data_IF_992109148958
#
_entry.id   IF_992109148958
#
_cell.length_a   1.000
_cell.length_b   1.000
_cell.length_c   1.000
_cell.angle_alpha   90.00
_cell.angle_beta   90.00
_cell.angle_gamma   90.00
#
_symmetry.space_group_name_H-M   'P 1'
#
loop_
_entity.id
_entity.type
_entity.pdbx_description
1 polymer ?
#
# COMPACT_ATOMS: atom_id res chain seq x y z
N UNK A 1 7.59 0.82 16.36
CA UNK A 1 7.57 -0.61 16.56
C UNK A 1 7.14 -1.09 18.34
N UNK A 2 6.26 -1.90 18.38
CA UNK A 2 6.43 -2.20 19.64
C UNK A 2 6.31 -3.67 19.68
N UNK A 3 6.72 -4.57 20.50
CA UNK A 3 6.77 -6.01 20.11
C UNK A 3 6.03 -6.12 21.94
N UNK A 4 5.30 -7.32 22.40
CA UNK A 4 5.17 -8.16 23.39
C UNK A 4 4.74 -9.19 23.07
N UNK A 5 5.38 -9.78 24.24
CA UNK A 5 5.68 -11.63 24.22
C UNK A 5 4.75 -12.14 25.60
N UNK A 6 3.77 -12.74 25.65
CA UNK A 6 3.00 -13.13 26.11
C UNK A 6 3.68 -14.42 27.24
N UNK A 7 4.31 -15.37 26.29
CA UNK A 7 4.57 -16.79 26.24
C UNK A 7 5.74 -16.69 25.61
N UNK A 8 6.76 -17.30 25.63
CA UNK A 8 7.40 -17.99 24.95
C UNK A 8 7.06 -18.31 23.35
N UNK A 9 5.90 -18.99 23.36
CA UNK A 9 4.59 -19.16 22.21
C UNK A 9 3.73 -18.05 21.63
N UNK A 10 3.61 -17.37 22.19
CA UNK A 10 2.74 -16.17 21.42
C UNK A 10 3.07 -14.78 21.97
N UNK A 11 3.49 -13.84 20.44
CA UNK A 11 3.94 -12.68 20.14
C UNK A 11 2.83 -12.02 19.95
N UNK A 12 2.99 -10.14 20.39
CA UNK A 12 1.91 -9.76 19.61
C UNK A 12 3.42 -8.25 19.23
N UNK A 13 3.14 -8.05 17.59
CA UNK A 13 3.88 -6.52 17.32
C UNK A 13 2.76 -5.86 16.55
N UNK A 14 3.06 -4.89 16.90
CA UNK A 14 2.64 -3.07 16.45
C UNK A 14 3.30 -2.41 15.57
N UNK A 15 3.20 -2.11 14.71
CA UNK A 15 3.80 -1.27 13.61
C UNK A 15 2.93 0.18 13.04
N UNK A 16 3.31 1.34 12.99
CA UNK A 16 3.18 2.05 12.89
C UNK A 16 4.12 3.30 12.09
N UNK A 17 3.60 3.44 10.72
CA UNK A 17 4.25 4.43 10.24
C UNK A 17 3.75 5.02 9.45
N UNK A 18 4.29 6.13 9.06
CA UNK A 18 3.67 7.03 8.20
C UNK A 18 5.26 7.85 7.09
N UNK A 19 4.48 7.82 5.75
CA UNK A 19 5.39 8.34 5.33
C UNK A 19 4.92 9.51 4.73
N UNK A 20 5.60 11.13 4.03
CA UNK A 20 5.20 12.27 3.91
C UNK A 20 5.75 12.45 2.90
N UNK A 21 5.64 12.86 1.87
CA UNK A 21 6.02 13.61 0.85
C UNK A 21 5.25 15.04 0.57
N UNK A 22 6.05 16.39 -0.43
CA UNK A 22 5.60 17.59 -0.52
C UNK A 22 6.63 17.35 -1.82
N UNK A 23 6.05 17.91 -3.06
CA UNK A 23 6.73 18.54 -4.22
C UNK A 23 5.81 20.08 -4.27
N UNK A 24 6.61 20.49 -4.70
CA UNK A 24 6.21 22.00 -5.00
C UNK A 24 7.16 22.46 -6.86
N UNK A 25 6.08 22.15 -7.52
CA UNK A 25 6.24 22.64 -9.09
C UNK A 25 6.41 23.96 -9.39
N UNK A 26 7.02 24.60 -9.86
CA UNK A 26 7.09 26.12 -10.92
C UNK A 26 7.28 26.07 -11.87
N UNK A 27 6.19 26.53 -12.62
CA UNK A 27 6.61 26.51 -14.49
C UNK A 27 6.38 28.49 -14.84
N UNK A 28 7.53 29.17 -15.04
CA UNK A 28 7.27 30.13 -15.25
C UNK A 28 7.35 30.58 -16.72
N UNK A 29 6.78 31.30 -17.33
CA UNK A 29 7.13 31.67 -18.78
C UNK A 29 6.57 33.03 -18.75
N UNK A 30 8.18 33.85 -19.18
CA UNK A 30 8.42 35.34 -19.14
C UNK A 30 7.25 36.22 -20.41
N UNK A 31 6.82 37.11 -20.39
CA UNK A 31 6.44 38.20 -21.25
C UNK A 31 7.09 38.07 -22.61
N UNK A 32 6.61 37.72 -24.02
CA UNK A 32 7.44 37.97 -24.97
C UNK A 32 7.95 36.09 -25.68
N UNK A 33 7.72 35.25 -24.38
CA UNK A 33 8.23 34.10 -25.15
C UNK A 33 7.33 33.43 -26.19
N UNK A 34 8.08 32.67 -27.13
CA UNK A 34 7.49 32.04 -28.44
C UNK A 34 6.47 31.07 -28.23
N UNK A 35 5.76 30.95 -27.33
CA UNK A 35 4.93 29.75 -26.87
C UNK A 35 3.49 30.36 -26.70
N UNK A 36 2.50 29.50 -26.85
CA UNK A 36 1.34 29.96 -26.31
C UNK A 36 1.61 30.89 -25.01
N UNK A 37 0.90 31.72 -24.74
CA UNK A 37 1.24 32.76 -23.37
C UNK A 37 1.76 33.78 -23.38
N UNK A 38 2.00 34.50 -24.58
CA UNK A 38 2.74 35.73 -25.28
C UNK A 38 2.88 36.96 -23.88
N UNK A 39 2.17 36.61 -23.05
CA UNK A 39 1.83 37.69 -22.04
C UNK A 39 2.32 37.59 -20.52
N UNK A 40 2.94 36.50 -20.36
CA UNK A 40 2.98 35.56 -19.83
C UNK A 40 2.55 34.35 -19.07
N UNK A 41 2.75 33.60 -18.12
CA UNK A 41 2.25 33.02 -17.33
C UNK A 41 3.33 32.07 -16.26
N UNK A 42 2.72 31.65 -15.18
CA UNK A 42 3.19 31.41 -13.68
C UNK A 42 2.16 30.48 -13.70
N UNK A 43 2.37 29.01 -13.17
CA UNK A 43 1.77 28.17 -12.62
C UNK A 43 2.46 27.74 -11.27
N UNK A 44 1.70 27.58 -10.01
CA UNK A 44 2.53 26.63 -8.78
C UNK A 44 1.82 25.74 -8.15
N UNK A 45 2.12 24.55 -8.28
CA UNK A 45 1.57 23.84 -8.48
C UNK A 45 2.38 22.91 -6.97
N UNK A 46 1.40 22.27 -5.68
CA UNK A 46 1.59 21.91 -4.49
C UNK A 46 1.05 20.37 -4.41
N UNK A 47 1.86 20.01 -4.71
CA UNK A 47 1.32 18.22 -4.06
C UNK A 47 1.83 17.85 -2.71
N UNK A 48 0.74 17.56 -1.92
CA UNK A 48 1.47 16.29 -1.40
C UNK A 48 0.60 15.27 -1.04
N UNK A 49 1.73 14.13 -0.30
CA UNK A 49 1.01 12.54 -0.28
C UNK A 49 1.56 12.57 1.07
N UNK A 50 0.48 12.01 2.14
CA UNK A 50 0.51 11.45 3.63
C UNK A 50 0.04 10.22 3.31
N UNK A 51 1.03 8.73 3.15
CA UNK A 51 0.45 7.09 3.41
C UNK A 51 1.01 7.12 5.07
N UNK A 52 0.23 6.27 5.54
CA UNK A 52 -0.06 6.29 6.84
C UNK A 52 -0.57 4.59 7.29
N UNK A 53 0.25 3.70 7.70
CA UNK A 53 -0.05 2.08 7.96
C UNK A 53 0.40 1.87 9.31
N UNK A 54 -1.31 0.93 9.65
CA UNK A 54 -0.35 0.28 10.61
C UNK A 54 -0.85 -1.09 10.78
N UNK A 55 0.01 -1.87 11.22
CA UNK A 55 -0.39 -3.23 11.09
C UNK A 55 0.34 -4.11 12.60
N UNK A 56 -0.94 -4.85 13.09
CA UNK A 56 -0.57 -5.82 13.92
C UNK A 56 -0.83 -7.30 13.74
N UNK A 57 0.29 -7.54 14.44
CA UNK A 57 0.00 -9.11 14.06
C UNK A 57 0.42 -9.79 15.65
N UNK A 58 0.02 -11.15 15.96
CA UNK A 58 -0.72 -11.76 16.56
C UNK A 58 0.08 -13.17 16.24
N UNK A 59 1.66 -13.89 16.72
CA UNK A 59 2.25 -14.64 16.05
C UNK A 59 2.43 -15.61 17.44
N UNK A 60 2.03 -17.44 17.01
CA UNK A 60 2.49 -18.43 18.04
C UNK A 60 2.17 -19.66 17.23
N UNK A 61 2.94 -20.42 18.26
CA UNK A 61 3.25 -21.85 17.57
C UNK A 61 2.62 -22.67 18.84
N UNK A 62 2.10 -24.12 18.24
CA UNK A 62 1.71 -24.96 19.09
C UNK A 62 1.70 -26.74 18.54
N UNK A 63 1.79 -27.37 19.69
CA UNK A 63 1.95 -28.51 19.25
C UNK A 63 0.94 -29.31 19.05
N UNK A 64 -0.13 -29.38 18.37
CA UNK A 64 -1.07 -30.28 18.58
C UNK A 64 -1.32 -31.76 18.16
N UNK A 65 -0.10 -32.53 18.34
CA UNK A 65 0.43 -33.59 18.95
C UNK A 65 2.18 -34.16 18.53
N UNK A 66 2.39 -34.66 18.82
CA UNK A 66 3.87 -35.51 18.45
C UNK A 66 4.30 -35.81 17.51
N UNK A 67 3.49 -35.38 16.08
CA UNK A 67 3.50 -35.47 15.04
C UNK A 67 3.05 -34.19 13.96
N UNK A 68 2.62 -33.62 14.54
CA UNK A 68 1.84 -31.86 13.75
C UNK A 68 2.05 -30.96 14.79
N UNK A 69 3.00 -30.02 14.52
CA UNK A 69 3.07 -28.59 14.81
C UNK A 69 2.18 -27.72 14.19
N UNK A 70 1.53 -26.84 14.58
CA UNK A 70 0.99 -25.59 14.11
C UNK A 70 1.78 -24.34 14.29
N UNK A 71 2.11 -23.69 13.13
CA UNK A 71 2.44 -22.25 13.69
C UNK A 71 1.30 -21.38 12.99
N UNK A 72 0.98 -20.42 13.40
CA UNK A 72 -0.23 -19.39 12.77
C UNK A 72 0.51 -17.83 13.05
N UNK A 73 -0.38 -17.05 12.49
CA UNK A 73 -0.14 -15.25 12.36
C UNK A 73 -1.86 -15.25 11.70
N UNK A 74 -2.01 -14.04 12.84
CA UNK A 74 -3.66 -13.26 12.86
C UNK A 74 -2.69 -11.49 12.58
N UNK A 75 -3.70 -11.13 11.72
CA UNK A 75 -2.93 -10.13 11.41
C UNK A 75 -4.53 -9.15 11.04
N UNK A 76 -4.20 -8.02 11.41
CA UNK A 76 -4.77 -6.57 11.22
C UNK A 76 -4.18 -5.53 10.39
N UNK A 77 -4.50 -4.80 9.19
CA UNK A 77 -3.97 -4.19 8.69
C UNK A 77 -4.54 -2.92 8.25
N UNK A 78 -4.26 -1.87 8.43
CA UNK A 78 -4.69 -0.68 8.18
C UNK A 78 -3.88 0.11 7.00
N UNK A 79 -4.64 0.85 5.65
CA UNK A 79 -3.91 1.48 5.08
C UNK A 79 -4.62 3.01 4.35
N UNK A 80 -3.95 4.20 4.60
CA UNK A 80 -4.48 5.13 4.66
C UNK A 80 -3.88 6.24 3.92
N UNK A 81 -3.87 6.65 2.71
CA UNK A 81 -3.24 7.74 1.37
C UNK A 81 -3.86 8.90 1.43
N UNK A 82 -3.67 9.81 1.90
CA UNK A 82 -4.18 11.50 1.58
C UNK A 82 -3.41 12.20 0.72
N UNK A 83 -4.05 11.56 -0.51
CA UNK A 83 -3.43 12.77 -1.59
C UNK A 83 -4.09 13.85 -1.66
N UNK A 84 -2.74 15.04 -1.96
CA UNK A 84 -3.31 16.24 -1.81
C UNK A 84 -2.94 17.55 -3.19
N UNK A 85 -3.77 17.98 -4.24
CA UNK A 85 -2.85 19.07 -5.03
C UNK A 85 -3.59 20.33 -5.00
N UNK A 86 -2.63 21.46 -4.62
CA UNK A 86 -3.12 22.60 -4.80
C UNK A 86 -2.37 23.15 -5.89
N UNK A 87 -3.35 23.60 -6.65
CA UNK A 87 -2.16 24.58 -8.00
C UNK A 87 -3.09 26.04 -8.18
N UNK A 88 -2.29 27.10 -8.58
CA UNK A 88 -2.68 28.01 -8.64
C UNK A 88 -1.73 28.74 -10.00
N UNK A 89 -2.84 29.22 -11.34
CA UNK A 89 -2.56 29.47 -12.34
C UNK A 89 -2.79 31.10 -12.27
N UNK A 90 -1.82 31.37 -13.37
CA UNK A 90 -1.96 33.38 -13.57
C UNK A 90 -1.32 33.26 -15.01
N UNK A 91 -1.76 33.77 -15.86
CA UNK A 91 -1.56 34.37 -16.91
C UNK A 91 -2.05 35.64 -17.35
N UNK A 92 -1.59 35.85 -18.36
CA UNK A 92 -1.70 37.55 -19.24
C UNK A 92 -1.19 38.34 -17.93
N UNK A 93 -0.07 38.85 -17.59
CA UNK A 93 0.75 39.24 -16.87
C UNK A 93 -0.02 40.99 -16.68
N UNK A 94 -0.63 41.65 -16.03
CA UNK A 94 -0.75 43.17 -15.81
C UNK A 94 0.98 43.81 -15.69
N UNK A 95 1.30 43.88 -14.92
CA UNK A 95 3.30 43.56 -15.05
C UNK A 95 4.04 42.68 -15.48
N UNK A 96 4.42 42.88 -16.44
CA UNK A 96 5.85 42.19 -17.18
C UNK A 96 6.54 41.74 -16.29
N UNK A 97 7.46 42.26 -14.99
CA UNK A 97 7.94 42.08 -14.39
C UNK A 97 7.56 41.09 -13.29
N UNK A 98 6.92 40.48 -13.10
CA UNK A 98 6.80 39.79 -11.90
C UNK A 98 7.33 38.73 -12.48
N UNK A 99 8.13 38.26 -11.18
CA UNK A 99 8.36 36.65 -11.32
C UNK A 99 8.02 36.01 -9.95
N UNK A 100 6.55 36.12 -9.54
CA UNK A 100 5.99 35.51 -7.82
C UNK A 100 5.26 35.50 -8.39
N UNK A 101 3.99 34.57 -8.28
CA UNK A 101 2.54 34.61 -8.25
C UNK A 101 2.13 35.42 -7.39
N UNK A 102 1.25 36.18 -7.71
CA UNK A 102 0.61 37.20 -7.32
C UNK A 102 -1.23 37.18 -8.22
N UNK A 103 -1.55 36.73 -7.83
CA UNK A 103 -3.32 36.90 -8.43
C UNK A 103 -4.11 37.84 -8.84
N UNK A 104 -3.07 39.52 -8.40
CA UNK A 104 -3.65 40.42 -8.44
C UNK A 104 -3.10 41.38 -10.00
N UNK A 105 -1.92 40.16 -10.46
CA UNK A 105 -1.06 40.98 -11.16
C UNK A 105 -1.89 40.13 -12.79
N UNK A 106 -2.90 39.69 -12.54
CA UNK A 106 -3.36 39.00 -13.94
C UNK A 106 -5.00 39.49 -13.95
N UNK A 107 -5.75 39.34 -14.89
CA UNK A 107 -7.06 39.71 -15.02
C UNK A 107 -8.02 38.58 -14.37
N UNK A 108 -8.98 38.99 -13.78
CA UNK A 108 -9.71 37.64 -12.49
C UNK A 108 -10.08 36.31 -13.43
N UNK A 109 -10.39 36.53 -14.56
CA UNK A 109 -10.61 35.44 -15.72
C UNK A 109 -9.39 34.77 -15.87
N UNK A 110 -8.36 35.46 -15.53
CA UNK A 110 -7.06 34.59 -15.82
C UNK A 110 -6.05 33.99 -14.46
N UNK A 111 -6.49 34.11 -13.41
CA UNK A 111 -6.10 33.60 -12.01
C UNK A 111 -7.32 32.27 -11.64
N UNK A 112 -6.66 31.47 -11.59
CA UNK A 112 -7.39 30.30 -11.52
C UNK A 112 -6.79 29.16 -10.38
N UNK A 113 -7.24 29.56 -8.92
CA UNK A 113 -6.95 28.68 -7.82
C UNK A 113 -7.89 27.64 -8.33
N UNK A 114 -7.29 26.17 -8.14
CA UNK A 114 -7.80 24.60 -7.76
C UNK A 114 -7.13 23.99 -7.15
N UNK A 115 -8.58 23.13 -6.02
CA UNK A 115 -7.84 21.93 -5.16
C UNK A 115 -8.56 21.08 -5.52
N UNK A 116 -7.45 19.75 -5.15
CA UNK A 116 -8.10 18.41 -5.34
C UNK A 116 -7.44 17.66 -4.40
N UNK A 117 -8.45 16.73 -3.45
CA UNK A 117 -8.04 16.01 -2.63
C UNK A 117 -8.10 14.16 -2.72
N UNK A 118 -8.10 13.56 -2.25
CA UNK A 118 -7.84 11.96 -2.76
C UNK A 118 -7.44 11.43 -1.16
N UNK A 119 -8.64 11.07 -0.42
CA UNK A 119 -8.30 9.94 0.72
C UNK A 119 -8.72 8.78 0.14
N UNK A 120 -8.27 7.39 0.20
CA UNK A 120 -8.08 6.04 0.24
C UNK A 120 -8.06 5.77 1.78
N UNK A 121 -8.66 4.81 1.81
CA UNK A 121 -8.80 3.71 2.92
C UNK A 121 -8.69 2.58 2.78
N UNK A 122 -8.10 1.57 3.30
CA UNK A 122 -8.29 -0.01 3.15
C UNK A 122 -7.74 -0.91 4.65
N UNK A 123 -8.83 -1.33 4.77
CA UNK A 123 -9.03 -2.10 6.30
C UNK A 123 -8.69 -3.81 5.65
N UNK A 124 -7.91 -4.47 6.31
CA UNK A 124 -7.58 -5.50 5.90
C UNK A 124 -7.36 -6.90 7.25
N UNK A 125 -8.10 -7.68 7.59
CA UNK A 125 -7.75 -9.25 8.60
C UNK A 125 -7.06 -9.79 7.73
N UNK A 126 -6.48 -10.67 8.57
CA UNK A 126 -5.84 -12.28 7.35
C UNK A 126 -5.19 -13.27 8.31
N UNK A 127 -5.38 -14.59 8.08
CA UNK A 127 -4.97 -15.62 8.97
C UNK A 127 -4.07 -16.06 8.28
N UNK A 128 -3.11 -16.56 8.56
CA UNK A 128 -2.02 -17.94 8.24
C UNK A 128 -1.63 -19.16 8.73
N UNK A 129 -1.78 -20.05 8.74
CA UNK A 129 -1.87 -21.28 9.44
C UNK A 129 -0.76 -21.86 8.69
N UNK A 130 0.07 -22.15 9.48
CA UNK A 130 1.43 -23.61 8.78
C UNK A 130 1.36 -24.47 9.83
N UNK A 131 1.11 -25.62 9.31
CA UNK A 131 0.83 -26.99 9.63
C UNK A 131 2.62 -27.60 9.25
N UNK A 132 3.38 -28.17 9.82
CA UNK A 132 4.30 -29.05 9.80
C UNK A 132 3.74 -30.54 10.23
N UNK A 133 3.70 -31.51 9.66
CA UNK A 133 3.34 -32.99 9.75
C UNK A 133 3.75 -33.85 9.59
N UNK A 134 4.39 -34.62 10.53
CA UNK A 134 5.64 -35.46 10.52
C UNK A 134 6.68 -34.41 9.73
N UNK A 135 7.86 -35.62 9.54
CA UNK A 135 9.29 -34.76 8.85
C UNK A 135 8.99 -34.12 7.11
N UNK A 136 7.56 -34.18 6.89
CA UNK A 136 8.27 -34.24 5.42
C UNK A 136 6.61 -33.28 4.81
N UNK A 137 5.77 -33.13 5.39
CA UNK A 137 4.75 -32.27 4.66
C UNK A 137 4.36 -31.14 5.42
N UNK A 138 4.38 -30.16 4.67
CA UNK A 138 3.94 -29.18 4.93
C UNK A 138 2.95 -28.49 4.47
N UNK A 139 1.89 -27.90 5.16
CA UNK A 139 0.45 -27.46 4.65
C UNK A 139 0.64 -25.55 5.57
N UNK A 140 0.54 -24.64 4.33
CA UNK A 140 -0.43 -23.97 4.54
C UNK A 140 -1.24 -23.37 4.06
N UNK A 141 -2.58 -22.47 4.99
CA UNK A 141 -3.99 -22.22 4.78
C UNK A 141 -3.42 -20.56 4.68
N UNK A 142 -3.95 -19.71 3.63
CA UNK A 142 -4.15 -18.45 4.09
C UNK A 142 -5.60 -17.43 3.76
N UNK A 143 -6.29 -17.06 4.65
CA UNK A 143 -7.24 -16.18 4.58
C UNK A 143 -6.97 -14.62 4.65
N UNK A 144 -7.88 -14.12 3.46
CA UNK A 144 -7.73 -12.44 3.65
C UNK A 144 -9.09 -11.69 4.00
N UNK A 145 -9.44 -11.15 4.11
CA UNK A 145 -10.65 -10.74 4.02
C UNK A 145 -10.21 -9.13 4.52
N UNK A 146 -10.73 -8.11 3.11
CA UNK A 146 -10.15 -6.43 2.44
C UNK A 146 -11.49 -5.83 2.93
N UNK A 147 -11.48 -4.52 2.94
CA UNK A 147 -12.79 -3.91 2.81
C UNK A 147 -11.62 -2.16 2.07
N UNK A 148 -12.37 -1.53 1.08
CA UNK A 148 -11.78 -0.77 0.21
C UNK A 148 -12.83 0.91 0.47
N UNK A 149 -12.83 1.64 0.93
CA UNK A 149 -13.01 2.96 0.89
C UNK A 149 -13.77 3.52 -0.57
N UNK A 150 -12.99 3.08 -1.27
CA UNK A 150 -13.06 3.20 -2.97
C UNK A 150 -14.48 2.26 -3.31
N UNK A 151 -14.86 1.15 -2.58
CA UNK A 151 -15.65 0.21 -3.06
C UNK A 151 -16.71 -0.46 -1.51
N UNK A 152 -17.46 1.11 -1.45
CA UNK A 152 -18.29 1.09 -0.32
C UNK A 152 -19.30 -0.07 -0.10
N UNK A 153 -19.83 0.12 -1.29
CA UNK A 153 -21.25 -1.54 -1.29
C UNK A 153 -20.57 -2.79 -1.39
N UNK A 154 -19.20 -3.40 -1.91
CA UNK A 154 -18.66 -4.47 -1.95
C UNK A 154 -18.40 -5.29 -0.79
N UNK A 155 -18.62 -4.92 0.49
CA UNK A 155 -18.73 -5.26 1.89
C UNK A 155 -17.21 -5.75 1.83
N UNK A 156 -17.02 -6.82 2.79
CA UNK A 156 -15.45 -7.66 2.81
C UNK A 156 -15.41 -8.19 1.85
N UNK A 157 -14.17 -8.18 0.94
CA UNK A 157 -13.68 -8.96 -0.13
C UNK A 157 -12.43 -10.28 0.48
N UNK A 158 -12.88 -11.58 0.25
CA UNK A 158 -12.23 -12.48 0.72
C UNK A 158 -11.04 -13.12 -0.39
N UNK A 159 -9.63 -13.19 0.00
CA UNK A 159 -8.55 -13.88 -0.90
C UNK A 159 -8.51 -15.28 0.15
N UNK A 160 -8.52 -16.14 -0.15
CA UNK A 160 -8.74 -17.50 0.06
C UNK A 160 -6.78 -17.83 -0.41
N UNK A 161 -6.22 -18.48 0.16
CA UNK A 161 -4.78 -19.16 -0.19
C UNK A 161 -4.73 -20.10 0.14
N UNK A 162 -4.18 -21.43 -0.44
CA UNK A 162 -3.19 -22.90 -0.16
C UNK A 162 -2.25 -23.39 -0.52
N UNK A 163 -1.34 -23.78 -0.01
CA UNK A 163 -0.28 -24.56 -0.47
C UNK A 163 0.27 -25.55 0.34
N UNK A 164 0.81 -26.54 -0.65
CA UNK A 164 1.44 -27.70 0.24
C UNK A 164 2.96 -27.85 -0.67
N UNK A 165 3.34 -28.53 1.11
CA UNK A 165 5.05 -28.86 0.22
C UNK A 165 5.07 -30.12 0.91
N UNK A 166 5.86 -31.10 0.17
CA UNK A 166 6.30 -31.97 0.34
C UNK A 166 8.00 -32.51 0.08
N UNK A 167 8.31 -33.33 1.21
CA UNK A 167 9.89 -33.52 1.14
C UNK A 167 10.00 -35.29 0.43
N UNK A 168 10.52 -35.34 -0.42
CA UNK A 168 10.51 -36.21 -1.33
C UNK A 168 12.22 -37.32 -0.89
N UNK A 169 13.12 -36.31 -0.24
CA UNK A 169 14.10 -36.95 -0.03
C UNK A 169 14.20 -38.43 0.74
N UNK A 170 13.24 -38.66 1.73
CA UNK A 170 13.11 -39.50 2.64
C UNK A 170 12.50 -40.55 1.64
N UNK A 171 11.72 -40.58 1.03
CA UNK A 171 11.30 -41.57 -0.25
C UNK A 171 12.29 -42.12 -1.11
N UNK A 172 13.04 -41.01 -1.64
CA UNK A 172 14.07 -41.34 -3.06
C UNK A 172 15.22 -42.16 -2.34
N UNK A 173 16.02 -42.96 -2.07
CA UNK A 173 16.67 -43.19 -1.41
C UNK A 173 17.68 -43.45 -2.82
N UNK A 174 18.86 -42.33 -3.34
CA UNK A 174 19.43 -42.20 -4.23
C UNK A 174 20.86 -41.37 -3.76
N UNK A 175 21.69 -41.51 -3.41
CA UNK A 175 22.94 -41.59 -3.04
C UNK A 175 23.54 -40.32 -3.56
N UNK A 176 23.35 -39.89 -5.01
CA UNK A 176 23.35 -38.72 -5.21
C UNK A 176 22.42 -37.46 -5.23
N UNK A 177 21.18 -37.59 -4.25
CA UNK A 177 20.28 -36.93 -4.05
C UNK A 177 20.39 -36.64 -2.86
N UNK A 178 20.99 -35.36 -2.25
CA UNK A 178 20.51 -34.64 -0.98
C UNK A 178 19.23 -34.25 -0.40
N UNK A 179 18.74 -33.73 -1.28
CA UNK A 179 17.27 -33.03 -1.17
C UNK A 179 16.54 -32.75 -2.72
N UNK A 180 15.16 -33.35 -2.30
CA UNK A 180 14.01 -32.71 -2.69
C UNK A 180 13.01 -32.63 -2.57
N UNK A 181 12.31 -31.70 -2.94
CA UNK A 181 10.77 -30.88 -2.33
C UNK A 181 9.86 -30.69 -3.53
N UNK A 182 8.75 -30.86 -3.62
CA UNK A 182 7.54 -30.63 -4.54
C UNK A 182 6.95 -29.85 -4.10
N UNK A 183 6.33 -28.57 -4.20
CA UNK A 183 5.62 -27.71 -4.06
C UNK A 183 3.79 -27.43 -5.00
N UNK A 184 3.10 -27.30 -4.68
CA UNK A 184 1.96 -26.71 -5.44
C UNK A 184 1.15 -25.64 -4.55
N UNK A 185 0.77 -24.61 -5.22
CA UNK A 185 0.07 -24.05 -4.75
C UNK A 185 -1.27 -22.81 -5.53
N UNK A 186 -2.39 -22.66 -4.33
CA UNK A 186 -3.31 -22.01 -5.25
C UNK A 186 -3.64 -20.82 -4.61
N UNK A 187 -3.91 -19.44 -5.14
CA UNK A 187 -4.21 -18.30 -4.18
C UNK A 187 -5.14 -17.49 -5.26
N UNK A 188 -5.54 -16.51 -4.60
CA UNK A 188 -6.94 -15.69 -5.37
C UNK A 188 -6.34 -13.78 -4.92
N UNK A 189 -6.35 -12.99 -5.61
CA UNK A 189 -5.82 -11.91 -5.32
C UNK A 189 -6.41 -10.71 -5.92
N UNK A 190 -6.99 -10.02 -5.73
CA UNK A 190 -7.62 -8.53 -6.64
C UNK A 190 -6.82 -7.31 -6.24
N UNK A 191 -7.38 -6.07 -7.16
CA UNK A 191 -6.65 -5.29 -6.72
C UNK A 191 -8.11 -3.87 -6.90
N UNK A 192 -7.86 -3.28 -5.96
CA UNK A 192 -9.10 -2.03 -5.55
C UNK A 192 -9.18 -1.02 -6.69
N UNK A 193 -9.83 -0.50 -7.40
CA UNK A 193 -10.37 0.37 -8.06
C UNK A 193 -9.85 1.69 -7.92
N UNK A 194 -8.72 2.75 -8.53
CA UNK A 194 -8.78 3.99 -8.37
C UNK A 194 -10.17 4.63 -7.94
N UNK A 195 -9.80 5.81 -6.66
CA UNK A 195 -11.15 6.79 -6.49
C UNK A 195 -11.35 7.67 -7.73
N UNK A 196 -13.26 7.40 -7.98
CA UNK A 196 -13.44 8.74 -9.43
C UNK A 196 -12.93 7.93 -10.16
N UNK A 197 -13.69 7.18 -10.75
CA UNK A 197 -13.87 6.12 -12.53
C UNK A 197 -14.82 7.21 -12.70
#
# INVERSE_FOLDING_TARGET
EVNYSFNDNLNLAVRYSVDYYQDNRLDYRPPGSASEGNNGQYIEDRYSNKLSQLNMFLTGGLDINSNIGLNYTLGYQQFESDYRRLSAFEAVFTNPDQEFLNPGNAASQNSLPSGFRELRRQNGVYGVLNFDIGENLLVELTGRGETFSTMPNAGIIFYPSASIGYKLTDLINLDALTFLKVRASYGEVGVAPPAYI
#
